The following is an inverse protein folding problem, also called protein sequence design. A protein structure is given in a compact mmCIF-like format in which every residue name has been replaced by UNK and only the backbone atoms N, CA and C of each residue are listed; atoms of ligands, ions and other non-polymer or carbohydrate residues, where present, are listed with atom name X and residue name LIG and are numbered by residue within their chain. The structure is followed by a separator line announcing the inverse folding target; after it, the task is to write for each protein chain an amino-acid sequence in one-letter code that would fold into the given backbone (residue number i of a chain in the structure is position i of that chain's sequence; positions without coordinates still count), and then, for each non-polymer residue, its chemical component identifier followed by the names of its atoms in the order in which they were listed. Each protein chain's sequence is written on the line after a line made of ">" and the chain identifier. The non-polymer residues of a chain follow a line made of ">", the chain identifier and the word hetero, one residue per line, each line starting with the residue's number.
data_IF_950286371160
#
_entry.id   IF_950286371160
#
_cell.length_a   1.000
_cell.length_b   1.000
_cell.length_c   1.000
_cell.angle_alpha   90.00
_cell.angle_beta   90.00
_cell.angle_gamma   90.00
#
_symmetry.space_group_name_H-M   'P 1'
#
loop_
_entity.id
_entity.type
_entity.pdbx_description
1 polymer ?
2 non-polymer ?
3 non-polymer ?
4 non-polymer ?
5 non-polymer ?
6 non-polymer ?
7 water ?
#
# COMPACT_ATOMS: atom_id res chain seq x y z
N UNK A 9 10.02 7.23 27.15
CA UNK A 9 8.74 6.47 27.13
C UNK A 9 7.57 7.31 26.62
N UNK A 10 6.87 6.78 25.62
CA UNK A 10 5.69 7.40 25.06
C UNK A 10 4.44 6.67 25.57
N UNK A 11 3.42 7.42 25.96
CA UNK A 11 2.12 6.79 26.16
C UNK A 11 1.61 6.54 24.75
N UNK A 12 1.64 5.27 24.37
CA UNK A 12 1.27 4.88 23.00
C UNK A 12 -0.18 5.20 22.73
N UNK A 13 -1.02 5.07 23.76
CA UNK A 13 -2.42 5.44 23.63
C UNK A 13 -2.51 6.95 23.38
N UNK A 14 -1.74 7.74 24.14
CA UNK A 14 -1.73 9.20 23.96
C UNK A 14 -1.27 9.58 22.55
N UNK A 15 -0.22 8.94 22.07
CA UNK A 15 0.27 9.23 20.71
C UNK A 15 -0.78 8.86 19.69
N UNK A 16 -1.43 7.71 19.87
CA UNK A 16 -2.49 7.25 18.98
C UNK A 16 -3.64 8.22 18.86
N UNK A 17 -4.15 8.68 20.00
CA UNK A 17 -5.30 9.57 19.96
C UNK A 17 -4.86 10.91 19.36
N UNK A 18 -3.61 11.32 19.57
CA UNK A 18 -3.10 12.55 18.97
C UNK A 18 -3.12 12.42 17.43
N UNK A 19 -2.56 11.31 16.93
CA UNK A 19 -2.60 11.07 15.49
C UNK A 19 -4.02 11.00 14.96
N UNK A 20 -4.90 10.30 15.69
CA UNK A 20 -6.32 10.24 15.30
C UNK A 20 -6.94 11.61 15.13
N UNK A 21 -6.73 12.51 16.10
CA UNK A 21 -7.32 13.85 16.00
C UNK A 21 -6.59 14.70 14.96
N UNK A 22 -5.27 14.56 14.87
CA UNK A 22 -4.46 15.36 13.92
C UNK A 22 -4.85 15.10 12.46
N UNK A 23 -5.02 13.84 12.09
CA UNK A 23 -5.28 13.43 10.72
C UNK A 23 -6.68 12.90 10.46
N UNK A 24 -7.55 12.92 11.47
CA UNK A 24 -8.92 12.49 11.28
C UNK A 24 -9.04 11.01 10.96
N UNK A 25 -8.24 10.18 11.63
CA UNK A 25 -8.28 8.74 11.41
C UNK A 25 -9.37 8.06 12.22
N UNK A 26 -9.91 6.95 11.70
CA UNK A 26 -10.75 6.05 12.50
C UNK A 26 -9.94 5.39 13.64
N UNK A 27 -8.74 4.91 13.34
CA UNK A 27 -7.88 4.21 14.29
C UNK A 27 -6.43 4.52 14.01
N UNK A 28 -5.67 4.83 15.06
CA UNK A 28 -4.22 4.85 14.98
C UNK A 28 -3.71 3.90 16.02
N UNK A 29 -2.95 2.91 15.55
CA UNK A 29 -2.36 1.87 16.37
C UNK A 29 -0.88 2.13 16.45
N UNK A 30 -0.43 2.65 17.59
CA UNK A 30 0.99 2.90 17.82
C UNK A 30 1.64 1.69 18.53
N UNK A 31 2.47 1.03 17.74
CA UNK A 31 3.13 -0.20 18.13
C UNK A 31 4.50 0.07 18.74
N UNK A 32 4.80 -0.54 19.89
CA UNK A 32 6.13 -0.33 20.52
C UNK A 32 7.19 -1.09 19.76
N UNK A 33 8.25 -0.39 19.34
CA UNK A 33 9.39 -1.04 18.72
C UNK A 33 10.61 -0.45 19.42
N UNK A 34 11.45 -1.28 20.03
CA UNK A 34 12.41 -0.73 20.96
C UNK A 34 13.51 0.11 20.33
N UNK A 35 13.87 -0.17 19.09
CA UNK A 35 14.92 0.57 18.43
C UNK A 35 14.41 1.24 17.16
N UNK A 36 15.04 2.35 16.77
CA UNK A 36 14.58 3.13 15.64
C UNK A 36 14.98 2.59 14.26
N UNK A 37 15.72 1.48 14.20
CA UNK A 37 16.16 1.03 12.88
C UNK A 37 15.00 0.46 12.06
N UNK A 38 15.12 0.62 10.74
CA UNK A 38 14.05 0.28 9.85
C UNK A 38 13.66 -1.21 9.88
N UNK A 39 14.63 -2.09 9.86
CA UNK A 39 14.32 -3.54 9.88
C UNK A 39 13.51 -3.91 11.11
N UNK A 40 13.95 -3.41 12.25
CA UNK A 40 13.30 -3.69 13.53
C UNK A 40 11.88 -3.18 13.62
N UNK A 41 11.70 -1.93 13.19
CA UNK A 41 10.37 -1.32 13.09
C UNK A 41 9.49 -2.15 12.17
N UNK A 42 10.01 -2.49 10.99
CA UNK A 42 9.16 -3.13 9.99
C UNK A 42 8.68 -4.46 10.48
N UNK A 43 9.58 -5.15 11.17
CA UNK A 43 9.24 -6.45 11.67
C UNK A 43 8.08 -6.36 12.67
N UNK A 44 8.16 -5.38 13.55
CA UNK A 44 7.16 -5.21 14.61
C UNK A 44 5.83 -4.77 14.02
N UNK A 45 5.89 -3.90 13.00
CA UNK A 45 4.66 -3.45 12.39
C UNK A 45 4.00 -4.56 11.57
N UNK A 46 4.82 -5.37 10.90
CA UNK A 46 4.30 -6.48 10.08
C UNK A 46 3.61 -7.51 10.97
N UNK A 47 4.20 -7.75 12.13
CA UNK A 47 3.60 -8.66 13.06
C UNK A 47 2.25 -8.18 13.56
N UNK A 48 2.18 -6.92 13.97
CA UNK A 48 0.90 -6.42 14.42
C UNK A 48 -0.10 -6.29 13.26
N UNK A 49 0.36 -5.97 12.05
CA UNK A 49 -0.52 -5.96 10.91
C UNK A 49 -1.19 -7.28 10.68
N UNK A 50 -0.44 -8.38 10.85
CA UNK A 50 -0.99 -9.71 10.62
C UNK A 50 -2.07 -10.04 11.69
N UNK A 51 -1.77 -9.68 12.93
CA UNK A 51 -2.74 -9.84 14.03
C UNK A 51 -3.99 -8.99 13.81
N UNK A 52 -3.79 -7.73 13.39
CA UNK A 52 -4.92 -6.88 13.11
C UNK A 52 -5.80 -7.45 12.00
N UNK A 53 -5.19 -7.94 10.92
CA UNK A 53 -5.96 -8.54 9.84
C UNK A 53 -6.77 -9.76 10.31
N UNK A 54 -6.11 -10.62 11.09
CA UNK A 54 -6.74 -11.81 11.64
C UNK A 54 -7.96 -11.45 12.49
N UNK A 55 -7.83 -10.39 13.28
CA UNK A 55 -8.93 -9.96 14.14
C UNK A 55 -10.06 -9.33 13.35
N UNK A 56 -9.70 -8.62 12.29
CA UNK A 56 -10.62 -7.73 11.58
C UNK A 56 -11.47 -8.42 10.50
N UNK A 57 -10.87 -9.34 9.76
CA UNK A 57 -11.55 -9.89 8.60
C UNK A 57 -12.68 -10.83 9.06
N UNK A 58 -13.83 -10.72 8.40
CA UNK A 58 -15.00 -11.51 8.78
C UNK A 58 -15.70 -12.09 7.55
N UNK A 59 -16.66 -13.01 7.79
CA UNK A 59 -17.42 -13.63 6.73
C UNK A 59 -17.90 -12.59 5.70
N UNK A 60 -17.69 -12.89 4.42
CA UNK A 60 -18.17 -12.04 3.35
C UNK A 60 -17.29 -10.88 2.95
N UNK A 61 -16.24 -10.61 3.72
CA UNK A 61 -15.35 -9.49 3.40
C UNK A 61 -14.72 -9.64 2.04
N UNK A 62 -14.52 -8.50 1.37
CA UNK A 62 -13.69 -8.44 0.17
C UNK A 62 -12.46 -7.63 0.57
N UNK A 63 -11.31 -8.32 0.52
CA UNK A 63 -10.08 -7.79 1.08
C UNK A 63 -9.11 -7.52 -0.07
N UNK A 64 -8.70 -6.25 -0.23
CA UNK A 64 -7.73 -5.85 -1.24
C UNK A 64 -6.33 -5.77 -0.59
N UNK A 65 -5.35 -6.38 -1.24
CA UNK A 65 -3.98 -6.31 -0.80
C UNK A 65 -3.02 -5.73 -1.84
N UNK A 66 -2.05 -4.98 -1.33
CA UNK A 66 -0.95 -4.38 -2.07
C UNK A 66 0.21 -5.43 -2.14
N UNK A 67 1.41 -4.95 -2.43
CA UNK A 67 2.58 -5.78 -2.40
C UNK A 67 3.82 -4.99 -2.03
N UNK A 68 4.93 -5.70 -1.90
CA UNK A 68 6.20 -5.12 -1.55
C UNK A 68 6.76 -5.76 -0.29
N UNK A 69 7.82 -5.20 0.25
CA UNK A 69 8.58 -5.90 1.31
C UNK A 69 7.76 -5.93 2.61
N UNK A 70 7.10 -4.84 2.95
CA UNK A 70 6.23 -4.82 4.12
C UNK A 70 5.08 -5.82 3.99
N UNK A 71 4.37 -5.75 2.86
CA UNK A 71 3.23 -6.61 2.65
C UNK A 71 3.61 -8.11 2.69
N UNK A 72 4.78 -8.46 2.13
CA UNK A 72 5.25 -9.86 2.15
C UNK A 72 5.53 -10.28 3.58
N UNK A 73 6.12 -9.40 4.38
CA UNK A 73 6.34 -9.73 5.83
C UNK A 73 5.03 -9.91 6.59
N UNK A 74 4.05 -9.07 6.35
CA UNK A 74 2.73 -9.28 6.94
C UNK A 74 2.18 -10.64 6.53
N UNK A 75 2.26 -10.94 5.24
CA UNK A 75 1.72 -12.18 4.68
C UNK A 75 2.34 -13.39 5.36
N UNK A 76 3.66 -13.31 5.53
CA UNK A 76 4.40 -14.41 6.13
C UNK A 76 4.02 -14.68 7.56
N UNK A 77 3.46 -13.69 8.22
CA UNK A 77 3.04 -13.81 9.62
C UNK A 77 1.56 -14.10 9.80
N UNK A 78 0.80 -14.17 8.71
CA UNK A 78 -0.63 -14.46 8.77
C UNK A 78 -0.87 -15.88 9.29
N UNK A 79 -1.90 -15.98 10.12
CA UNK A 79 -2.32 -17.26 10.65
C UNK A 79 -3.76 -17.48 10.15
N UNK A 80 -4.17 -18.74 9.98
CA UNK A 80 -5.46 -19.02 9.36
C UNK A 80 -6.61 -18.59 10.23
N UNK A 81 -7.71 -18.28 9.58
CA UNK A 81 -8.92 -17.95 10.29
C UNK A 81 -10.08 -18.66 9.61
N UNK A 82 -10.97 -19.26 10.42
CA UNK A 82 -12.13 -19.93 9.88
C UNK A 82 -13.18 -18.88 9.53
N UNK A 83 -13.14 -18.41 8.28
CA UNK A 83 -14.15 -17.48 7.76
C UNK A 83 -14.66 -18.03 6.47
N UNK A 84 -15.87 -17.61 6.11
CA UNK A 84 -16.56 -18.08 4.95
C UNK A 84 -16.83 -16.90 4.03
N UNK A 85 -16.81 -17.16 2.74
CA UNK A 85 -17.23 -16.20 1.72
C UNK A 85 -16.30 -15.02 1.53
N UNK A 86 -15.06 -15.12 2.02
CA UNK A 86 -14.08 -14.01 1.88
C UNK A 86 -13.44 -14.04 0.51
N UNK A 87 -13.22 -12.86 -0.09
CA UNK A 87 -12.50 -12.77 -1.35
C UNK A 87 -11.24 -11.98 -1.05
N UNK A 88 -10.11 -12.40 -1.62
CA UNK A 88 -8.85 -11.65 -1.48
C UNK A 88 -8.37 -11.30 -2.87
N UNK A 89 -8.22 -10.00 -3.14
CA UNK A 89 -7.94 -9.49 -4.48
C UNK A 89 -6.72 -8.59 -4.47
N UNK A 90 -5.92 -8.71 -5.53
CA UNK A 90 -4.75 -7.90 -5.69
C UNK A 90 -5.17 -6.49 -6.13
N UNK A 91 -4.69 -5.46 -5.42
CA UNK A 91 -5.11 -4.07 -5.74
C UNK A 91 -4.37 -3.44 -6.91
N UNK A 92 -3.22 -3.98 -7.23
CA UNK A 92 -2.39 -3.51 -8.35
C UNK A 92 -1.58 -4.70 -8.83
N UNK A 93 -1.32 -4.75 -10.12
CA UNK A 93 -0.41 -5.81 -10.66
C UNK A 93 1.00 -5.67 -10.16
N UNK A 94 1.70 -6.80 -10.13
CA UNK A 94 3.04 -6.92 -9.56
C UNK A 94 4.04 -7.49 -10.52
N UNK A 95 3.68 -7.52 -11.81
CA UNK A 95 4.65 -8.00 -12.79
C UNK A 95 5.80 -7.01 -12.95
N UNK A 96 6.99 -7.54 -12.92
CA UNK A 96 8.24 -6.81 -13.18
C UNK A 96 8.76 -7.04 -14.59
N UNK A 97 9.32 -5.99 -15.21
CA UNK A 97 10.05 -6.11 -16.45
C UNK A 97 11.56 -6.13 -16.25
N UNK A 98 12.01 -6.26 -15.01
CA UNK A 98 13.42 -6.54 -14.74
C UNK A 98 13.56 -7.91 -14.11
N UNK A 99 14.76 -8.24 -13.66
CA UNK A 99 14.93 -9.48 -12.88
C UNK A 99 14.43 -9.41 -11.44
N UNK A 100 14.13 -8.19 -10.96
CA UNK A 100 13.66 -7.98 -9.62
C UNK A 100 12.19 -8.47 -9.48
N UNK A 101 11.92 -9.21 -8.40
CA UNK A 101 10.66 -9.89 -8.18
C UNK A 101 9.93 -9.09 -7.08
N UNK A 102 8.66 -8.80 -7.28
CA UNK A 102 7.90 -8.12 -6.26
C UNK A 102 7.33 -9.06 -5.20
N UNK A 103 7.32 -10.38 -5.48
CA UNK A 103 6.65 -11.39 -4.66
C UNK A 103 5.16 -11.09 -4.47
N UNK A 104 4.57 -10.39 -5.42
CA UNK A 104 3.17 -10.11 -5.27
C UNK A 104 2.32 -11.35 -5.24
N UNK A 105 2.65 -12.37 -6.03
CA UNK A 105 1.84 -13.57 -6.10
C UNK A 105 1.91 -14.33 -4.80
N UNK A 106 3.12 -14.46 -4.27
CA UNK A 106 3.32 -15.19 -3.02
C UNK A 106 2.63 -14.47 -1.87
N UNK A 107 2.64 -13.16 -1.90
CA UNK A 107 2.00 -12.33 -0.85
C UNK A 107 0.50 -12.57 -0.86
N UNK A 108 -0.13 -12.45 -2.01
CA UNK A 108 -1.58 -12.64 -2.03
C UNK A 108 -1.99 -14.11 -1.77
N UNK A 109 -1.17 -15.06 -2.22
CA UNK A 109 -1.39 -16.48 -1.92
C UNK A 109 -1.51 -16.71 -0.43
N UNK A 110 -0.57 -16.14 0.33
CA UNK A 110 -0.53 -16.32 1.79
C UNK A 110 -1.76 -15.70 2.46
N UNK A 111 -2.14 -14.49 2.03
CA UNK A 111 -3.40 -13.90 2.53
C UNK A 111 -4.64 -14.72 2.17
N UNK A 112 -4.76 -15.15 0.93
CA UNK A 112 -5.92 -15.95 0.52
C UNK A 112 -6.02 -17.26 1.30
N UNK A 113 -4.87 -17.93 1.46
CA UNK A 113 -4.77 -19.17 2.26
C UNK A 113 -5.25 -18.98 3.71
N UNK A 114 -4.81 -17.90 4.35
CA UNK A 114 -5.25 -17.57 5.70
C UNK A 114 -6.78 -17.45 5.80
N UNK A 115 -7.37 -16.87 4.76
CA UNK A 115 -8.78 -16.58 4.75
C UNK A 115 -9.60 -17.60 3.96
N UNK A 116 -9.05 -18.80 3.79
CA UNK A 116 -9.79 -19.94 3.25
C UNK A 116 -10.34 -19.71 1.85
N UNK A 117 -9.54 -19.06 1.02
CA UNK A 117 -10.00 -18.74 -0.32
C UNK A 117 -8.80 -18.79 -1.26
N UNK A 118 -9.05 -18.53 -2.53
CA UNK A 118 -8.02 -18.53 -3.54
C UNK A 118 -7.81 -17.11 -4.03
N UNK A 119 -6.56 -16.75 -4.31
CA UNK A 119 -6.24 -15.39 -4.72
C UNK A 119 -6.89 -14.97 -6.04
N UNK A 120 -7.33 -13.73 -6.08
CA UNK A 120 -7.81 -13.08 -7.29
C UNK A 120 -6.66 -12.19 -7.77
N UNK A 121 -5.90 -12.69 -8.74
CA UNK A 121 -4.69 -12.06 -9.22
C UNK A 121 -5.03 -10.95 -10.20
N UNK A 122 -4.13 -9.97 -10.29
CA UNK A 122 -4.19 -8.91 -11.29
C UNK A 122 -2.88 -9.12 -12.10
N UNK A 123 -2.97 -9.90 -13.20
CA UNK A 123 -1.75 -10.40 -13.89
C UNK A 123 -1.17 -9.42 -14.91
N UNK A 124 -0.69 -8.30 -14.36
CA UNK A 124 -0.24 -7.16 -15.15
C UNK A 124 0.93 -6.48 -14.43
N UNK A 125 1.72 -5.73 -15.16
CA UNK A 125 2.54 -4.70 -14.46
C UNK A 125 1.62 -3.60 -13.93
N UNK A 126 2.07 -2.80 -12.96
CA UNK A 126 1.22 -1.74 -12.45
C UNK A 126 1.36 -0.50 -13.34
N UNK A 127 2.52 -0.27 -13.92
CA UNK A 127 2.76 0.88 -14.80
C UNK A 127 3.08 0.38 -16.19
N UNK A 128 2.45 1.03 -17.15
CA UNK A 128 2.63 0.77 -18.58
C UNK A 128 3.42 1.89 -19.27
N UNK A 129 3.94 1.60 -20.47
CA UNK A 129 4.78 2.57 -21.17
C UNK A 129 4.05 3.86 -21.57
N UNK A 130 2.75 3.77 -21.81
CA UNK A 130 1.99 4.92 -22.29
C UNK A 130 0.51 4.71 -21.98
N UNK A 131 -0.25 5.80 -22.04
CA UNK A 131 -1.66 5.78 -21.58
C UNK A 131 -2.55 5.03 -22.59
N UNK A 132 -2.10 4.96 -23.84
CA UNK A 132 -2.90 4.29 -24.87
C UNK A 132 -2.92 2.79 -24.63
N UNK A 133 -1.75 2.21 -24.34
CA UNK A 133 -1.71 0.77 -24.05
C UNK A 133 -2.47 0.49 -22.75
N UNK A 134 -2.32 1.36 -21.77
CA UNK A 134 -3.02 1.18 -20.50
C UNK A 134 -4.53 1.11 -20.74
N UNK A 135 -5.02 2.05 -21.52
CA UNK A 135 -6.46 2.10 -21.77
C UNK A 135 -6.93 0.88 -22.54
N UNK A 136 -6.11 0.35 -23.46
CA UNK A 136 -6.52 -0.83 -24.22
C UNK A 136 -6.47 -2.09 -23.35
N UNK A 137 -5.45 -2.20 -22.50
CA UNK A 137 -5.31 -3.35 -21.62
C UNK A 137 -6.43 -3.42 -20.56
N UNK A 138 -6.79 -2.27 -19.98
CA UNK A 138 -7.77 -2.23 -18.91
C UNK A 138 -9.18 -2.59 -19.33
N UNK A 139 -9.47 -2.53 -20.64
CA UNK A 139 -10.77 -2.89 -21.18
C UNK A 139 -11.02 -4.40 -21.25
N UNK A 140 -10.00 -5.22 -21.09
CA UNK A 140 -10.19 -6.67 -21.04
C UNK A 140 -11.16 -7.00 -19.88
N UNK A 141 -12.22 -7.75 -20.16
CA UNK A 141 -13.27 -7.95 -19.18
C UNK A 141 -12.77 -8.60 -17.89
N UNK A 142 -11.77 -9.48 -18.02
CA UNK A 142 -11.18 -10.09 -16.86
C UNK A 142 -10.47 -9.08 -16.00
N UNK A 143 -9.74 -8.17 -16.61
CA UNK A 143 -9.09 -7.11 -15.87
C UNK A 143 -10.12 -6.17 -15.21
N UNK A 144 -11.12 -5.77 -15.99
CA UNK A 144 -12.22 -4.93 -15.46
C UNK A 144 -12.82 -5.55 -14.21
N UNK A 145 -13.08 -6.84 -14.25
CA UNK A 145 -13.66 -7.51 -13.09
C UNK A 145 -12.81 -7.44 -11.84
N UNK A 146 -11.50 -7.62 -12.03
CA UNK A 146 -10.56 -7.57 -10.92
C UNK A 146 -10.49 -6.14 -10.37
N UNK A 147 -10.47 -5.15 -11.25
CA UNK A 147 -10.42 -3.75 -10.81
C UNK A 147 -11.71 -3.39 -10.08
N UNK A 148 -12.84 -3.88 -10.57
CA UNK A 148 -14.12 -3.61 -9.90
C UNK A 148 -14.16 -4.29 -8.54
N UNK A 149 -13.62 -5.50 -8.43
CA UNK A 149 -13.53 -6.12 -7.10
C UNK A 149 -12.66 -5.28 -6.15
N UNK A 150 -11.61 -4.64 -6.68
CA UNK A 150 -10.77 -3.78 -5.87
C UNK A 150 -11.56 -2.58 -5.36
N UNK A 151 -12.48 -2.08 -6.19
CA UNK A 151 -13.36 -0.99 -5.77
C UNK A 151 -14.35 -1.46 -4.74
N UNK A 152 -14.87 -2.66 -4.91
CA UNK A 152 -15.86 -3.21 -3.97
C UNK A 152 -15.25 -3.54 -2.62
N UNK A 153 -13.94 -3.82 -2.58
CA UNK A 153 -13.26 -4.27 -1.37
C UNK A 153 -13.58 -3.32 -0.23
N UNK A 154 -14.07 -3.88 0.88
CA UNK A 154 -14.33 -3.07 2.08
C UNK A 154 -13.11 -2.93 2.98
N UNK A 155 -12.10 -3.78 2.74
CA UNK A 155 -10.85 -3.69 3.45
C UNK A 155 -9.73 -3.62 2.42
N UNK A 156 -8.87 -2.63 2.58
CA UNK A 156 -7.67 -2.50 1.76
C UNK A 156 -6.46 -2.41 2.67
N UNK A 157 -5.42 -3.17 2.35
CA UNK A 157 -4.20 -3.22 3.16
C UNK A 157 -3.01 -2.84 2.26
N UNK A 158 -2.27 -1.83 2.71
CA UNK A 158 -1.13 -1.32 1.98
C UNK A 158 -0.11 -0.60 2.85
N UNK A 159 1.06 -0.34 2.22
CA UNK A 159 2.06 0.48 2.84
C UNK A 159 2.20 1.74 2.01
N UNK A 160 3.12 2.60 2.41
CA UNK A 160 3.54 3.70 1.53
C UNK A 160 5.03 3.50 1.20
N UNK A 161 5.40 3.76 -0.06
CA UNK A 161 6.77 3.60 -0.49
C UNK A 161 7.52 4.92 -0.40
N UNK A 162 8.81 4.89 -0.65
CA UNK A 162 9.67 6.07 -0.61
C UNK A 162 10.06 6.44 -2.03
N UNK A 163 10.90 7.44 -2.16
CA UNK A 163 11.56 7.71 -3.43
C UNK A 163 13.07 7.61 -3.31
N UNK A 164 13.54 6.73 -2.42
CA UNK A 164 14.96 6.45 -2.31
C UNK A 164 15.49 5.78 -3.56
N UNK A 165 16.81 5.86 -3.77
CA UNK A 165 17.41 5.23 -4.95
C UNK A 165 17.05 3.74 -5.05
N UNK A 166 16.99 3.03 -3.94
CA UNK A 166 16.72 1.58 -4.06
C UNK A 166 15.24 1.25 -3.84
N UNK A 167 14.39 2.27 -4.02
CA UNK A 167 12.95 2.04 -3.97
C UNK A 167 12.55 0.93 -4.95
N UNK A 168 11.76 -0.02 -4.46
CA UNK A 168 11.35 -1.12 -5.30
C UNK A 168 10.76 -0.67 -6.66
N UNK A 169 9.94 0.36 -6.65
CA UNK A 169 9.29 0.83 -7.88
C UNK A 169 10.24 1.45 -8.90
N UNK A 170 11.47 1.71 -8.51
CA UNK A 170 12.46 2.18 -9.43
C UNK A 170 13.33 1.05 -10.04
N UNK A 171 13.02 -0.21 -9.68
CA UNK A 171 13.87 -1.35 -10.00
C UNK A 171 13.14 -2.37 -10.89
N UNK A 172 11.92 -2.04 -11.35
CA UNK A 172 11.07 -2.97 -12.07
C UNK A 172 10.99 -2.71 -13.59
N UNK A 173 11.82 -1.78 -14.10
CA UNK A 173 11.80 -1.50 -15.54
C UNK A 173 10.64 -0.63 -15.99
N UNK A 174 9.95 0.01 -15.06
CA UNK A 174 8.78 0.84 -15.40
C UNK A 174 9.18 2.22 -15.90
N UNK A 175 10.25 2.78 -15.33
CA UNK A 175 10.55 4.20 -15.51
C UNK A 175 11.91 4.40 -16.13
N UNK A 176 12.02 5.44 -16.96
CA UNK A 176 13.32 5.86 -17.46
C UNK A 176 14.01 6.76 -16.44
N UNK A 177 15.28 7.09 -16.66
CA UNK A 177 16.01 7.83 -15.63
C UNK A 177 15.46 9.27 -15.43
N UNK A 178 14.91 9.86 -16.48
CA UNK A 178 14.32 11.23 -16.37
C UNK A 178 13.10 11.17 -15.45
N UNK A 179 12.27 10.15 -15.61
CA UNK A 179 11.07 10.00 -14.77
C UNK A 179 11.47 9.73 -13.32
N UNK A 180 12.48 8.89 -13.10
CA UNK A 180 12.93 8.62 -11.74
C UNK A 180 13.47 9.87 -11.07
N UNK A 181 14.22 10.67 -11.84
CA UNK A 181 14.77 11.92 -11.30
C UNK A 181 13.61 12.86 -10.91
N UNK A 182 12.60 12.95 -11.77
CA UNK A 182 11.40 13.77 -11.48
C UNK A 182 10.71 13.32 -10.22
N UNK A 183 10.46 12.02 -10.08
CA UNK A 183 9.77 11.50 -8.92
C UNK A 183 10.60 11.71 -7.63
N UNK A 184 11.91 11.51 -7.70
CA UNK A 184 12.76 11.70 -6.55
C UNK A 184 12.75 13.13 -6.06
N UNK A 185 12.56 14.10 -6.99
CA UNK A 185 12.50 15.51 -6.63
C UNK A 185 11.12 15.97 -6.19
N UNK A 186 10.06 15.39 -6.76
CA UNK A 186 8.70 15.92 -6.64
C UNK A 186 7.68 15.10 -5.86
N UNK A 187 7.94 13.80 -5.65
CA UNK A 187 7.06 12.95 -4.88
C UNK A 187 7.68 12.66 -3.54
N UNK A 188 6.84 12.37 -2.54
CA UNK A 188 7.33 11.90 -1.28
C UNK A 188 7.20 10.38 -1.18
N UNK A 189 6.34 9.80 -1.97
CA UNK A 189 6.09 8.35 -1.88
C UNK A 189 4.97 7.91 -2.73
N UNK A 190 4.60 6.65 -2.60
CA UNK A 190 3.52 6.04 -3.40
C UNK A 190 2.61 5.25 -2.48
N UNK A 191 1.32 5.15 -2.82
CA UNK A 191 0.42 4.14 -2.30
C UNK A 191 -0.04 3.37 -3.49
N UNK A 192 0.09 2.06 -3.43
CA UNK A 192 -0.28 1.22 -4.56
C UNK A 192 0.31 1.77 -5.86
N UNK A 193 1.57 2.20 -5.79
CA UNK A 193 2.34 2.58 -6.97
C UNK A 193 1.85 3.85 -7.67
N UNK A 194 1.02 4.64 -6.98
CA UNK A 194 0.61 5.97 -7.43
C UNK A 194 1.29 7.01 -6.55
N UNK A 195 1.97 7.94 -7.20
CA UNK A 195 2.91 8.85 -6.54
C UNK A 195 2.24 10.15 -6.17
N UNK A 196 2.46 10.56 -4.94
CA UNK A 196 1.90 11.83 -4.42
C UNK A 196 2.98 12.64 -3.72
N UNK A 197 2.67 13.93 -3.57
CA UNK A 197 3.51 14.91 -2.93
C UNK A 197 3.21 15.07 -1.46
N UNK A 198 3.83 16.05 -0.83
CA UNK A 198 3.69 16.24 0.59
C UNK A 198 2.27 16.61 1.02
N UNK A 199 1.48 17.11 0.11
CA UNK A 199 0.09 17.44 0.43
C UNK A 199 -0.89 16.32 0.03
N UNK A 200 -0.37 15.20 -0.46
CA UNK A 200 -1.17 14.09 -0.92
C UNK A 200 -1.70 14.22 -2.34
N UNK A 201 -1.25 15.21 -3.07
CA UNK A 201 -1.74 15.44 -4.42
C UNK A 201 -0.94 14.56 -5.37
N UNK A 202 -1.62 14.11 -6.43
CA UNK A 202 -0.94 13.28 -7.45
C UNK A 202 0.17 14.08 -8.14
N UNK A 203 1.38 13.53 -8.18
CA UNK A 203 2.55 14.25 -8.71
C UNK A 203 2.47 14.50 -10.18
N UNK A 204 2.12 13.48 -10.93
CA UNK A 204 2.15 13.50 -12.38
C UNK A 204 0.89 12.87 -12.95
N UNK A 205 0.06 13.66 -13.63
CA UNK A 205 -1.14 13.07 -14.20
C UNK A 205 -0.79 12.08 -15.32
N UNK A 206 0.32 12.35 -16.02
CA UNK A 206 0.74 11.47 -17.09
C UNK A 206 1.14 10.08 -16.58
N UNK A 207 1.93 10.03 -15.50
CA UNK A 207 2.36 8.75 -14.99
C UNK A 207 1.16 8.04 -14.36
N UNK A 208 0.32 8.82 -13.66
CA UNK A 208 -0.89 8.24 -13.07
C UNK A 208 -1.84 7.61 -14.11
N UNK A 209 -1.90 8.24 -15.27
CA UNK A 209 -2.74 7.76 -16.38
C UNK A 209 -2.18 6.51 -17.06
N UNK A 210 -0.93 6.14 -16.72
CA UNK A 210 -0.26 4.90 -17.23
C UNK A 210 -0.34 3.75 -16.22
N UNK A 211 -1.12 3.93 -15.17
CA UNK A 211 -1.10 3.02 -14.03
C UNK A 211 -2.44 2.32 -13.91
N UNK A 212 -2.39 0.98 -13.79
CA UNK A 212 -3.61 0.19 -13.54
C UNK A 212 -3.57 -0.32 -12.12
N UNK A 213 -4.62 -0.01 -11.37
CA UNK A 213 -4.74 -0.44 -10.00
C UNK A 213 -5.64 0.52 -9.23
N UNK A 214 -5.83 0.23 -7.95
CA UNK A 214 -6.79 0.97 -7.16
C UNK A 214 -6.45 2.46 -7.16
N UNK A 215 -7.45 3.31 -7.44
CA UNK A 215 -7.22 4.74 -7.51
C UNK A 215 -7.22 5.28 -6.10
N UNK A 216 -6.37 6.27 -5.84
CA UNK A 216 -6.25 6.75 -4.48
C UNK A 216 -7.53 7.30 -3.91
N UNK A 217 -8.32 8.00 -4.71
CA UNK A 217 -9.57 8.51 -4.19
C UNK A 217 -10.54 7.38 -3.82
N UNK A 218 -10.39 6.19 -4.43
CA UNK A 218 -11.26 5.07 -4.09
C UNK A 218 -10.93 4.50 -2.68
N UNK A 219 -9.68 4.65 -2.25
CA UNK A 219 -9.32 4.19 -0.90
C UNK A 219 -10.09 4.95 0.18
N UNK A 220 -10.40 6.20 -0.08
CA UNK A 220 -11.11 7.03 0.87
C UNK A 220 -12.53 6.54 1.16
N UNK A 221 -13.09 5.72 0.28
CA UNK A 221 -14.47 5.29 0.41
C UNK A 221 -14.64 4.01 1.24
N UNK A 222 -13.54 3.35 1.62
CA UNK A 222 -13.64 2.00 2.15
C UNK A 222 -13.88 2.01 3.65
N UNK A 223 -14.54 0.97 4.13
CA UNK A 223 -14.77 0.72 5.56
C UNK A 223 -13.44 0.74 6.32
N UNK A 224 -12.45 0.06 5.77
CA UNK A 224 -11.09 0.10 6.27
C UNK A 224 -10.01 0.20 5.18
N UNK A 225 -9.30 1.34 5.19
CA UNK A 225 -8.11 1.55 4.38
C UNK A 225 -6.93 1.59 5.36
N UNK A 226 -6.17 0.52 5.39
CA UNK A 226 -5.16 0.27 6.41
C UNK A 226 -3.78 0.53 5.86
N UNK A 227 -3.13 1.53 6.43
CA UNK A 227 -1.76 1.85 6.14
C UNK A 227 -0.81 1.31 7.22
N UNK A 228 0.07 0.41 6.86
CA UNK A 228 1.11 -0.09 7.75
C UNK A 228 2.46 0.45 7.28
N UNK A 229 3.11 1.29 8.09
CA UNK A 229 4.37 1.94 7.66
C UNK A 229 5.06 2.61 8.81
N UNK A 230 6.39 2.63 8.77
CA UNK A 230 7.20 3.30 9.78
C UNK A 230 8.65 3.37 9.35
N UNK A 231 9.45 4.07 10.15
CA UNK A 231 10.88 4.28 9.88
C UNK A 231 11.12 5.71 9.45
N UNK A 232 12.30 6.22 9.80
CA UNK A 232 12.63 7.60 9.50
C UNK A 232 12.51 7.83 8.00
N UNK A 233 12.86 6.82 7.18
CA UNK A 233 12.80 6.96 5.71
C UNK A 233 11.38 7.12 5.18
N UNK A 234 10.36 6.80 6.00
CA UNK A 234 8.97 6.90 5.57
C UNK A 234 8.17 8.01 6.26
N UNK A 235 8.81 8.85 7.09
CA UNK A 235 8.08 9.90 7.78
C UNK A 235 7.37 10.83 6.81
N UNK A 236 8.12 11.34 5.86
CA UNK A 236 7.50 12.27 4.90
C UNK A 236 6.43 11.60 4.03
N UNK A 237 6.69 10.37 3.62
CA UNK A 237 5.73 9.60 2.82
C UNK A 237 4.42 9.42 3.58
N UNK A 238 4.53 8.99 4.84
CA UNK A 238 3.34 8.82 5.68
C UNK A 238 2.58 10.12 5.85
N UNK A 239 3.27 11.21 6.12
CA UNK A 239 2.66 12.50 6.29
C UNK A 239 1.85 12.88 5.04
N UNK A 240 2.43 12.65 3.87
CA UNK A 240 1.70 12.92 2.62
C UNK A 240 0.46 12.07 2.47
N UNK A 241 0.59 10.78 2.78
CA UNK A 241 -0.50 9.87 2.67
C UNK A 241 -1.64 10.25 3.57
N UNK A 242 -1.31 10.62 4.81
CA UNK A 242 -2.35 11.00 5.78
C UNK A 242 -2.95 12.34 5.44
N UNK A 243 -2.14 13.26 4.97
CA UNK A 243 -2.64 14.55 4.53
C UNK A 243 -3.65 14.35 3.37
N UNK A 244 -3.40 13.40 2.49
CA UNK A 244 -4.36 13.08 1.42
C UNK A 244 -5.57 12.28 1.86
N UNK A 245 -5.59 11.88 3.12
CA UNK A 245 -6.70 11.12 3.70
C UNK A 245 -6.96 9.76 3.01
N UNK A 246 -5.86 9.11 2.60
CA UNK A 246 -5.96 7.84 1.88
C UNK A 246 -6.14 6.64 2.79
N UNK A 247 -5.93 6.81 4.09
CA UNK A 247 -6.12 5.70 5.01
C UNK A 247 -6.94 6.17 6.18
N UNK A 248 -7.80 5.30 6.70
CA UNK A 248 -8.50 5.61 7.93
C UNK A 248 -8.02 4.78 9.13
N UNK A 249 -7.14 3.80 8.86
CA UNK A 249 -6.51 3.04 9.92
C UNK A 249 -4.97 3.08 9.70
N UNK A 250 -4.24 3.49 10.74
CA UNK A 250 -2.77 3.59 10.66
C UNK A 250 -2.14 2.66 11.66
N UNK A 251 -1.14 1.87 11.22
CA UNK A 251 -0.36 0.99 12.08
C UNK A 251 1.08 1.49 11.89
N UNK A 252 1.63 1.99 13.00
CA UNK A 252 2.86 2.78 13.00
C UNK A 252 3.61 2.53 14.31
N UNK A 253 4.93 2.72 14.31
CA UNK A 253 5.73 2.61 15.54
C UNK A 253 5.82 3.93 16.28
N UNK A 254 6.28 3.91 17.54
CA UNK A 254 6.26 5.11 18.36
C UNK A 254 7.32 6.15 17.98
N UNK A 255 8.42 5.71 17.37
CA UNK A 255 9.46 6.65 16.90
C UNK A 255 8.88 7.50 15.77
N UNK A 256 8.32 6.82 14.78
CA UNK A 256 7.75 7.49 13.62
C UNK A 256 6.52 8.31 14.04
N UNK A 257 5.70 7.78 14.96
CA UNK A 257 4.55 8.53 15.48
C UNK A 257 4.98 9.86 16.10
N UNK A 258 6.03 9.83 16.91
CA UNK A 258 6.56 11.03 17.57
C UNK A 258 7.06 12.03 16.55
N UNK A 259 7.77 11.54 15.53
CA UNK A 259 8.26 12.38 14.45
C UNK A 259 7.10 13.11 13.72
N UNK A 260 5.98 12.42 13.50
CA UNK A 260 4.82 13.03 12.85
C UNK A 260 4.14 14.06 13.76
N UNK A 261 4.05 13.79 15.05
CA UNK A 261 3.41 14.71 15.97
C UNK A 261 4.30 15.93 16.13
N UNK A 262 5.60 15.73 16.24
CA UNK A 262 6.54 16.84 16.36
C UNK A 262 6.69 17.68 15.09
#
# INVERSE_FOLDING_TARGET
>A
GIDPFTDPFEDLDALGSILEEKYGLLEAHVVFSPTPDYAGITHDLSRYGAEYMHETVKDGDIVGVSWGTTMYQIAQNMQPKQVKGVEVVQLKGGISHSRVNTYSAETIQLFAEAFQTMPRYLPLPVVFDNADVKRMVEKDRHIERIIEMGKQANIALFTVGTVRDEALLFRLGYFNEEEKALLKKQAVGDICSRFFDAKGNICSSAINDRTIGVELQDLRLKERSILVAGGSRKVSSIHGALTGKYANVLIIDQHTARALVNDL
#
